data_IF_090992230844
#
_entry.id   IF_090992230844
#
_cell.length_a   1.000
_cell.length_b   1.000
_cell.length_c   1.000
_cell.angle_alpha   90.00
_cell.angle_beta   90.00
_cell.angle_gamma   90.00
#
_symmetry.space_group_name_H-M   'P 1'
#
loop_
_entity.id
_entity.type
_entity.pdbx_description
1 polymer ?
#
# COMPACT_ATOMS: atom_id res chain seq x y z
N UNK A 1 -21.35 12.21 15.16
CA UNK A 1 -20.34 12.60 15.83
C UNK A 1 -19.00 11.37 15.19
N UNK A 2 -18.45 11.23 13.94
CA UNK A 2 -17.79 10.51 13.94
C UNK A 2 -16.41 10.16 15.08
N UNK A 3 -16.32 8.90 15.60
CA UNK A 3 -15.03 9.25 16.50
C UNK A 3 -13.55 8.83 15.08
N UNK A 4 -12.91 9.75 15.54
CA UNK A 4 -12.05 10.14 14.38
C UNK A 4 -10.97 8.39 15.03
N UNK A 5 -10.82 7.87 14.20
CA UNK A 5 -10.19 6.96 13.74
C UNK A 5 -8.23 6.76 14.42
N UNK A 6 -7.86 6.59 15.39
CA UNK A 6 -6.65 6.41 15.67
C UNK A 6 -5.77 5.41 14.68
N UNK A 7 -5.31 5.92 13.66
CA UNK A 7 -4.33 4.72 12.97
C UNK A 7 -3.15 4.63 13.84
N UNK A 8 -2.69 5.02 14.73
CA UNK A 8 -1.47 4.92 15.00
C UNK A 8 -1.56 3.88 16.13
N UNK A 9 -2.78 3.49 17.08
CA UNK A 9 -3.13 3.35 17.79
C UNK A 9 -3.83 1.69 17.23
N UNK A 10 -4.26 1.74 16.49
CA UNK A 10 -4.96 0.54 15.45
C UNK A 10 -3.02 -0.44 15.02
N UNK A 11 -2.64 -0.05 14.61
CA UNK A 11 -1.24 -0.24 14.13
C UNK A 11 -0.31 -1.02 15.16
N UNK A 12 -0.40 -0.09 16.45
CA UNK A 12 0.17 -0.19 17.49
C UNK A 12 -0.30 -1.56 18.29
N UNK A 13 -1.50 -1.77 18.42
CA UNK A 13 -1.84 -2.33 19.10
C UNK A 13 -2.17 -4.17 18.22
N UNK A 14 -2.17 -3.82 17.18
CA UNK A 14 -1.88 -4.98 16.03
C UNK A 14 0.14 -5.81 16.22
N UNK A 15 0.82 -4.95 16.39
CA UNK A 15 2.11 -5.53 16.34
C UNK A 15 2.03 -5.78 17.70
N UNK A 16 1.90 -5.13 18.57
CA UNK A 16 1.63 -5.36 20.03
C UNK A 16 1.37 -6.85 20.71
N UNK A 17 -0.31 -7.15 20.02
CA UNK A 17 -0.41 -8.43 20.22
C UNK A 17 -0.22 -9.40 19.80
N UNK A 18 0.56 -9.59 18.67
CA UNK A 18 1.51 -10.36 17.72
C UNK A 18 2.43 -10.22 18.34
N UNK A 19 3.42 -9.74 18.80
CA UNK A 19 4.71 -10.04 20.06
C UNK A 19 4.50 -10.14 20.82
N UNK A 20 3.06 -10.15 21.74
CA UNK A 20 2.56 -10.50 22.95
C UNK A 20 2.16 -12.43 22.91
N UNK A 21 1.64 -12.08 21.45
CA UNK A 21 1.76 -14.26 21.03
C UNK A 21 0.27 -14.12 21.40
N UNK A 22 -0.64 -12.77 21.66
CA UNK A 22 -2.07 -12.51 21.64
C UNK A 22 -2.85 -13.03 20.55
N UNK A 23 -2.93 -13.74 19.92
CA UNK A 23 -3.06 -14.08 18.19
C UNK A 23 -4.66 -13.84 18.05
N UNK A 24 -5.69 -14.36 18.90
CA UNK A 24 -6.91 -13.87 18.69
C UNK A 24 -7.17 -12.65 18.85
N UNK A 25 -6.81 -11.86 19.76
CA UNK A 25 -6.92 -10.20 19.34
C UNK A 25 -6.09 -9.34 18.71
N UNK A 26 -4.98 -9.67 18.01
CA UNK A 26 -4.86 -9.73 16.73
C UNK A 26 -5.62 -10.03 15.67
N UNK A 27 -6.11 -10.80 15.46
CA UNK A 27 -6.88 -11.68 14.01
C UNK A 27 -8.20 -11.12 14.05
N UNK A 28 -8.96 -10.09 15.32
CA UNK A 28 -9.75 -9.51 15.36
C UNK A 28 -10.20 -8.33 15.11
N UNK A 29 -9.02 -7.19 15.21
CA UNK A 29 -8.46 -6.03 14.83
C UNK A 29 -8.04 -6.25 13.09
N UNK A 30 -7.31 -7.60 12.44
CA UNK A 30 -7.49 -7.43 10.98
C UNK A 30 -8.54 -8.22 10.57
N UNK A 31 -9.67 -9.05 11.05
CA UNK A 31 -10.45 -8.85 10.54
C UNK A 31 -11.54 -7.64 10.59
N UNK A 32 -11.46 -6.80 11.27
CA UNK A 32 -12.59 -5.72 11.12
C UNK A 32 -11.90 -4.76 10.30
N UNK A 33 -10.51 -4.39 10.09
CA UNK A 33 -9.94 -3.61 9.07
C UNK A 33 -9.92 -4.14 7.83
N UNK A 34 -10.33 -5.03 7.93
CA UNK A 34 -10.35 -6.39 5.83
C UNK A 34 -11.46 -6.05 6.06
N UNK A 35 -13.01 -6.68 6.54
CA UNK A 35 -14.17 -5.77 6.42
C UNK A 35 -14.34 -4.53 7.39
N UNK A 36 -14.16 -3.61 6.82
CA UNK A 36 -14.18 -1.98 7.27
C UNK A 36 -16.07 -1.84 7.56
N UNK A 37 -16.66 -1.90 8.43
CA UNK A 37 -18.42 -1.78 8.82
C UNK A 37 -17.70 0.10 8.05
N UNK A 38 -17.36 0.80 9.28
CA UNK A 38 -17.23 2.04 9.82
C UNK A 38 -15.93 2.61 10.08
N UNK A 39 -15.02 1.98 8.92
CA UNK A 39 -13.43 2.42 8.60
C UNK A 39 -13.26 2.85 7.20
N UNK A 40 -13.63 3.73 6.73
CA UNK A 40 -12.89 4.09 5.12
C UNK A 40 -11.33 3.37 4.29
N UNK A 41 -12.08 2.68 3.48
CA UNK A 41 -11.55 1.87 3.26
C UNK A 41 -9.72 2.14 3.11
N UNK A 42 -9.41 3.18 2.74
CA UNK A 42 -8.31 4.04 2.48
C UNK A 42 -7.28 4.39 3.98
N UNK A 43 -8.63 4.66 5.10
CA UNK A 43 -7.73 4.24 6.56
C UNK A 43 -7.61 3.24 6.60
N UNK A 44 -8.45 2.14 6.82
CA UNK A 44 -8.22 0.66 7.04
C UNK A 44 -6.77 -0.32 6.01
N UNK A 45 -6.56 0.64 4.92
CA UNK A 45 -5.26 0.15 4.03
C UNK A 45 -4.03 0.70 4.58
N UNK A 46 -3.94 2.38 4.98
CA UNK A 46 -2.78 2.57 5.67
C UNK A 46 -2.25 2.09 6.95
N UNK A 47 -3.37 1.87 7.71
CA UNK A 47 -3.03 1.05 8.96
C UNK A 47 -2.50 -0.19 8.81
N UNK A 48 -3.60 -0.90 7.93
CA UNK A 48 -2.51 -2.30 8.04
C UNK A 48 -1.35 -2.54 7.09
N UNK A 49 -1.10 -1.42 6.13
CA UNK A 49 0.77 -1.45 5.42
C UNK A 49 1.24 -0.67 6.45
N UNK A 50 1.19 0.01 7.74
CA UNK A 50 1.80 0.73 8.74
C UNK A 50 2.21 -0.26 9.43
N UNK A 51 1.31 -1.13 9.72
CA UNK A 51 1.40 -2.88 10.42
C UNK A 51 1.77 -3.93 9.73
N UNK A 52 2.25 -4.19 8.45
CA UNK A 52 3.22 -4.60 7.55
C UNK A 52 2.39 -5.75 7.71
N UNK A 53 1.04 -5.56 6.97
CA UNK A 53 0.02 -6.45 7.04
C UNK A 53 0.17 -6.98 5.36
N UNK A 54 0.60 -7.41 4.65
CA UNK A 54 0.66 -7.32 3.34
C UNK A 54 -0.31 -7.80 2.73
N UNK A 55 -1.00 -9.20 3.16
CA UNK A 55 -1.98 -9.99 2.54
C UNK A 55 -3.53 -9.09 2.87
N UNK A 56 -3.47 -8.60 4.19
CA UNK A 56 -4.86 -8.19 4.15
C UNK A 56 -4.81 -6.52 3.76
N UNK A 57 -3.56 -5.75 3.96
CA UNK A 57 -4.03 -4.47 3.07
C UNK A 57 -3.94 -4.53 1.28
N UNK A 58 -3.65 -6.08 0.60
CA UNK A 58 -3.86 -5.66 -0.53
C UNK A 58 -5.07 -6.42 -0.75
N UNK A 59 -5.97 -7.41 0.44
CA UNK A 59 -7.26 -7.36 -0.04
C UNK A 59 -7.88 -6.39 0.06
N UNK A 60 -7.92 -5.55 0.84
CA UNK A 60 -8.83 -4.23 1.02
C UNK A 60 -8.30 -3.43 -0.37
N UNK A 61 -7.29 -3.15 -0.43
CA UNK A 61 -7.04 -2.13 -2.00
C UNK A 61 -7.57 -2.81 -2.74
N UNK A 62 -7.54 -3.89 -3.20
CA UNK A 62 -8.62 -4.39 -4.47
C UNK A 62 -9.80 -4.44 -4.43
N UNK A 63 -10.57 -4.68 -2.90
CA UNK A 63 -11.87 -4.11 -2.94
C UNK A 63 -11.82 -3.02 -2.91
N UNK A 64 -11.48 -2.09 -2.69
CA UNK A 64 -11.33 -0.51 -2.84
C UNK A 64 -11.20 0.04 -4.09
N UNK A 65 -10.21 -0.70 -4.93
CA UNK A 65 -10.11 -0.05 -6.34
C UNK A 65 -11.13 -0.46 -7.03
N UNK A 66 -11.74 -1.99 -6.74
CA UNK A 66 -12.78 -2.23 -7.98
C UNK A 66 -14.16 -1.19 -7.94
N UNK A 67 -14.15 -1.44 -6.46
CA UNK A 67 -15.32 -0.12 -6.32
C UNK A 67 -14.97 1.52 -6.65
N UNK A 68 -13.93 1.64 -7.19
CA UNK A 68 -13.06 3.00 -7.26
C UNK A 68 -13.45 4.15 -5.99
N UNK A 69 -13.19 3.51 -4.79
CA UNK A 69 -13.45 3.81 -3.90
C UNK A 69 -12.10 4.67 -3.44
N UNK A 70 -10.57 4.04 -3.92
CA UNK A 70 -9.69 4.77 -3.71
C UNK A 70 -9.19 6.19 -4.19
N UNK A 71 -9.20 7.05 -2.90
CA UNK A 71 -9.06 8.30 -3.71
C UNK A 71 -8.23 9.72 -3.09
N UNK A 72 -7.24 8.60 -2.37
CA UNK A 72 -6.15 9.22 -1.98
C UNK A 72 -4.36 8.38 -2.83
N UNK A 73 -3.89 9.44 -3.10
CA UNK A 73 -2.30 8.80 -3.99
C UNK A 73 -2.03 8.60 -2.82
N UNK A 74 -1.80 8.37 -1.62
CA UNK A 74 -1.02 8.00 -0.51
C UNK A 74 -1.20 6.46 -0.43
N UNK A 75 -1.82 6.07 -0.74
CA UNK A 75 -2.58 4.76 -0.31
C UNK A 75 -1.42 3.63 -1.65
N UNK A 76 -1.96 4.31 -3.04
CA UNK A 76 -0.71 3.71 -3.61
C UNK A 76 0.80 3.61 -2.75
N UNK A 77 1.09 4.60 -2.57
CA UNK A 77 2.55 5.13 -2.48
C UNK A 77 3.22 3.91 -1.12
N UNK A 78 2.25 3.93 -0.02
CA UNK A 78 1.89 2.98 1.10
C UNK A 78 2.30 2.05 0.75
N UNK A 79 1.61 1.16 0.00
CA UNK A 79 1.65 -0.21 -0.89
C UNK A 79 2.90 -0.45 -1.52
N UNK A 80 3.58 0.30 -2.41
CA UNK A 80 4.74 0.24 -3.20
C UNK A 80 5.66 -0.10 -2.15
N UNK A 81 5.98 0.88 -1.08
CA UNK A 81 6.93 1.28 -0.41
C UNK A 81 6.48 -0.62 0.63
N UNK A 82 5.54 -0.56 1.05
CA UNK A 82 4.96 -2.07 1.77
C UNK A 82 5.80 -3.37 1.10
N UNK A 83 5.25 -3.23 -0.41
CA UNK A 83 5.97 -4.25 -1.35
C UNK A 83 7.31 -4.37 -1.67
N UNK A 84 7.94 -3.32 -1.63
CA UNK A 84 9.53 -3.12 -1.89
C UNK A 84 10.27 -3.81 -0.69
N UNK A 85 9.80 -2.81 0.38
CA UNK A 85 10.18 -3.50 1.79
C UNK A 85 10.14 -5.47 1.97
N UNK A 86 9.52 -6.26 1.41
CA UNK A 86 9.54 -7.32 1.48
C UNK A 86 9.71 -8.10 -0.18
N UNK A 87 10.31 -7.35 -0.95
CA UNK A 87 10.98 -7.76 -2.23
C UNK A 87 9.35 -8.23 -3.23
N UNK A 88 8.99 -7.74 -3.03
CA UNK A 88 7.24 -8.14 -4.04
C UNK A 88 7.57 -7.40 -5.02
N UNK A 89 8.29 -7.32 -5.91
CA UNK A 89 8.88 -6.56 -6.91
C UNK A 89 7.81 -6.59 -8.21
N UNK A 90 7.12 -7.38 -8.35
CA UNK A 90 5.78 -7.39 -8.81
C UNK A 90 4.75 -6.91 -8.82
N UNK A 91 4.55 -7.18 -7.68
CA UNK A 91 3.47 -6.22 -6.58
C UNK A 91 3.17 -4.73 -6.76
N UNK A 92 4.80 -4.08 -6.54
CA UNK A 92 5.30 -2.71 -6.60
C UNK A 92 4.96 -2.54 -8.07
N UNK A 93 5.11 -2.83 -9.10
CA UNK A 93 4.84 -2.81 -10.41
C UNK A 93 3.50 -2.38 -10.67
N UNK A 94 2.40 -3.67 -10.42
CA UNK A 94 1.02 -3.80 -10.84
C UNK A 94 0.29 -2.49 -9.79
N UNK A 95 1.29 -1.93 -8.82
CA UNK A 95 0.34 -0.92 -8.38
C UNK A 95 0.56 0.53 -8.79
N UNK A 96 2.32 0.32 -9.24
CA UNK A 96 2.37 1.70 -9.81
C UNK A 96 1.72 1.75 -11.47
N UNK A 97 1.28 0.54 -12.05
CA UNK A 97 0.17 0.94 -13.46
C UNK A 97 -1.10 0.74 -12.96
N UNK A 98 -1.70 0.58 -12.33
CA UNK A 98 -3.23 0.98 -11.34
C UNK A 98 -2.53 2.59 -10.76
N UNK A 99 -1.78 3.20 -10.44
CA UNK A 99 -1.44 4.66 -10.01
C UNK A 99 -1.82 5.43 -11.43
N UNK A 100 -0.86 5.02 -12.40
CA UNK A 100 -0.38 5.94 -13.72
C UNK A 100 -1.81 5.74 -14.60
N UNK A 101 -2.32 4.75 -13.90
CA UNK A 101 -3.76 4.36 -15.15
C UNK A 101 -5.11 5.31 -14.31
N UNK A 102 -4.91 5.88 -13.43
CA UNK A 102 -5.46 6.65 -12.61
C UNK A 102 -4.70 8.05 -12.76
N UNK A 103 -3.60 8.76 -13.99
CA UNK A 103 -3.41 9.90 -13.54
C UNK A 103 -2.78 10.40 -12.55
N UNK A 104 -2.11 9.13 -11.64
CA UNK A 104 -1.28 10.05 -10.71
C UNK A 104 0.15 10.02 -10.69
N UNK A 105 0.55 11.25 -10.27
CA UNK A 105 1.87 11.43 -10.64
C UNK A 105 3.15 10.79 -9.38
N UNK A 106 3.83 9.83 -9.20
CA UNK A 106 4.60 9.49 -7.96
C UNK A 106 5.72 10.34 -7.79
N UNK A 107 5.85 10.63 -6.56
CA UNK A 107 7.30 10.96 -5.99
C UNK A 107 8.48 10.65 -6.38
N UNK A 108 9.29 10.86 -6.00
CA UNK A 108 11.03 10.58 -6.79
C UNK A 108 11.29 9.34 -5.75
N UNK A 109 10.71 9.19 -4.66
CA UNK A 109 10.83 8.28 -4.02
C UNK A 109 10.76 7.06 -4.31
N UNK A 110 8.93 6.99 -4.72
CA UNK A 110 8.14 6.19 -5.37
C UNK A 110 8.91 5.81 -6.63
N UNK A 111 8.95 6.12 -7.46
CA UNK A 111 9.95 5.97 -8.45
C UNK A 111 11.35 5.55 -8.49
N UNK A 112 12.30 5.77 -7.54
CA UNK A 112 13.19 5.03 -7.32
C UNK A 112 13.33 3.63 -6.97
N UNK A 113 11.86 3.05 -5.72
CA UNK A 113 11.57 2.08 -5.46
C UNK A 113 10.83 1.47 -7.11
N UNK A 114 10.43 2.26 -7.79
CA UNK A 114 10.01 1.57 -9.56
C UNK A 114 10.81 0.94 -10.06
N UNK A 115 12.22 1.53 -10.33
CA UNK A 115 13.10 1.14 -11.03
C UNK A 115 13.76 0.42 -10.47
N UNK A 116 14.03 0.38 -9.44
CA UNK A 116 14.68 -0.68 -8.34
C UNK A 116 13.85 -2.18 -8.81
N UNK A 117 12.56 -2.03 -8.81
CA UNK A 117 11.91 -2.91 -9.16
C UNK A 117 11.45 -3.65 -10.41
N UNK A 118 11.56 -2.84 -11.42
CA UNK A 118 11.77 -3.35 -12.91
C UNK A 118 12.90 -3.30 -12.88
N UNK A 119 14.35 -3.12 -12.40
CA UNK A 119 15.89 -3.85 -12.32
C UNK A 119 15.73 -5.04 -11.88
N UNK A 120 14.90 -5.65 -10.64
CA UNK A 120 15.01 -6.87 -10.29
C UNK A 120 14.47 -7.67 -11.34
N UNK A 121 13.57 -7.29 -11.47
CA UNK A 121 12.47 -8.30 -12.66
C UNK A 121 13.42 -8.33 -14.39
N UNK A 122 14.57 -7.59 -14.54
CA UNK A 122 15.09 -7.54 -15.35
C UNK A 122 14.35 -7.25 -16.62
N UNK A 123 12.92 -5.88 -15.96
CA UNK A 123 12.59 -5.48 -17.56
C UNK A 123 12.97 -3.98 -17.53
N UNK A 124 14.00 -3.82 -18.12
CA UNK A 124 15.26 -2.75 -18.25
C UNK A 124 14.42 -1.94 -19.22
N UNK A 125 14.12 -2.09 -20.58
CA UNK A 125 13.31 -1.16 -21.35
C UNK A 125 12.07 -0.41 -20.69
N UNK A 126 11.71 -0.77 -19.72
CA UNK A 126 10.59 -0.15 -18.77
C UNK A 126 11.17 0.91 -17.83
N UNK A 127 12.09 0.06 -17.23
CA UNK A 127 12.58 1.12 -16.42
C UNK A 127 13.24 2.45 -17.19
N UNK A 128 13.95 1.84 -17.99
CA UNK A 128 14.27 3.52 -18.92
C UNK A 128 13.74 4.02 -19.52
N UNK A 129 12.00 4.00 -19.96
CA UNK A 129 10.88 4.46 -20.09
C UNK A 129 10.60 5.37 -18.72
N UNK A 130 10.18 4.88 -17.71
CA UNK A 130 10.41 5.98 -17.09
C UNK A 130 11.22 6.74 -16.49
N UNK A 131 12.67 6.61 -16.71
CA UNK A 131 13.59 7.15 -15.88
C UNK A 131 13.57 8.50 -16.99
N UNK A 132 13.43 8.19 -18.47
CA UNK A 132 13.14 9.29 -19.29
C UNK A 132 12.29 9.98 -19.46
N UNK A 133 10.91 9.78 -19.16
CA UNK A 133 9.82 10.43 -18.34
C UNK A 133 10.23 11.46 -17.52
N UNK A 134 10.26 10.39 -16.25
CA UNK A 134 11.20 11.88 -14.68
C UNK A 134 12.00 12.99 -15.81
N UNK A 135 12.66 12.52 -16.69
CA UNK A 135 13.77 13.51 -17.11
C UNK A 135 12.95 14.82 -17.93
N UNK A 136 11.85 14.49 -18.39
CA UNK A 136 10.95 15.76 -19.64
C UNK A 136 10.15 16.09 -18.56
N UNK A 137 9.57 15.57 -17.34
CA UNK A 137 8.94 16.77 -16.40
C UNK A 137 9.65 17.38 -15.26
N UNK A 138 11.00 17.63 -15.48
CA UNK A 138 11.89 18.35 -14.25
C UNK A 138 12.37 19.60 -15.53
#
# INVERSE_FOLDING_TARGET
SGVEIDQVLYQTMIVAYERAGLVAHAKRLLHELKRPDNIPRDTAIHILAAAGRIEEATWVFRQAIDAGEVKDITVFERLIHLFSKYKKYSNVVEVFDKMRERRYFPDSNVIALVLNAYGKLHEFEKANSVYMEMQDEG
#
